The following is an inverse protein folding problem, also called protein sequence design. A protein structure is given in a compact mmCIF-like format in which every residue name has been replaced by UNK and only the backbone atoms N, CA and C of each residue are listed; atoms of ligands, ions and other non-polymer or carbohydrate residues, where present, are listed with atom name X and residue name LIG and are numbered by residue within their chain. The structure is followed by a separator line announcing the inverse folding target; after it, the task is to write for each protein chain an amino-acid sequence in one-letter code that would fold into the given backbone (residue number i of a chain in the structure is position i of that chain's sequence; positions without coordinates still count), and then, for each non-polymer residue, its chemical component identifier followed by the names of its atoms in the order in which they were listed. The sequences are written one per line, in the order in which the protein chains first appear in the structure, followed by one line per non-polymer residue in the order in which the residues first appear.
data_IF_800665450359
#
_entry.id   IF_800665450359
#
_cell.length_a   1.000
_cell.length_b   1.000
_cell.length_c   1.000
_cell.angle_alpha   90.00
_cell.angle_beta   90.00
_cell.angle_gamma   90.00
#
_symmetry.space_group_name_H-M   'P 1'
#
loop_
_entity.id
_entity.type
_entity.pdbx_description
1 polymer ?
#
# COMPACT_ATOMS: atom_id res chain seq x y z
N UNK A 1 42.22 12.18 -39.16
CA UNK A 1 40.46 12.31 -38.94
C UNK A 1 40.07 11.54 -37.45
N UNK A 2 40.63 12.42 -37.21
CA UNK A 2 39.37 11.90 -35.37
C UNK A 2 37.94 12.85 -35.37
N UNK A 3 37.45 11.11 -34.84
CA UNK A 3 35.61 11.50 -34.65
C UNK A 3 35.49 11.49 -33.12
N UNK A 4 34.96 13.35 -33.18
CA UNK A 4 34.68 13.27 -31.88
C UNK A 4 33.68 13.08 -31.11
N UNK A 5 33.64 12.39 -29.82
CA UNK A 5 32.55 11.69 -29.82
C UNK A 5 31.53 12.09 -29.32
N UNK A 6 30.38 13.24 -29.02
CA UNK A 6 29.32 14.02 -28.32
C UNK A 6 29.33 13.11 -27.37
N UNK A 7 29.00 13.19 -26.10
CA UNK A 7 28.87 12.65 -25.31
C UNK A 7 27.73 13.49 -24.51
N UNK A 8 26.89 12.89 -25.33
CA UNK A 8 25.16 13.39 -24.59
C UNK A 8 25.05 13.02 -23.56
N UNK A 9 24.72 14.28 -22.44
CA UNK A 9 24.76 14.04 -21.07
C UNK A 9 23.26 13.71 -21.06
N UNK A 10 22.79 12.53 -20.52
CA UNK A 10 21.59 11.85 -20.38
C UNK A 10 21.01 12.20 -18.64
N UNK A 11 20.36 13.23 -19.02
CA UNK A 11 19.73 13.52 -17.88
C UNK A 11 19.24 12.75 -17.08
N UNK A 12 19.12 12.35 -15.81
CA UNK A 12 18.62 11.47 -15.32
C UNK A 12 17.39 11.46 -14.80
N UNK A 13 16.44 11.77 -15.70
CA UNK A 13 14.66 12.08 -14.92
C UNK A 13 14.47 11.40 -13.52
N UNK A 14 14.62 12.41 -12.40
CA UNK A 14 13.98 11.91 -11.01
C UNK A 14 12.51 11.59 -10.99
N UNK A 15 12.17 10.57 -10.38
CA UNK A 15 11.00 9.88 -10.27
C UNK A 15 10.17 10.72 -9.31
N UNK A 16 9.18 11.05 -9.72
CA UNK A 16 8.45 11.99 -8.82
C UNK A 16 7.47 11.59 -8.23
N UNK A 17 7.38 11.44 -6.35
CA UNK A 17 6.19 10.54 -5.63
C UNK A 17 5.11 11.43 -5.87
N UNK A 18 3.72 10.98 -6.34
CA UNK A 18 2.51 11.65 -5.71
C UNK A 18 1.63 10.88 -4.87
N UNK A 19 1.14 12.12 -3.88
CA UNK A 19 -0.09 11.69 -2.97
C UNK A 19 -1.10 11.09 -3.35
N UNK A 20 -1.98 10.33 -2.90
CA UNK A 20 -3.56 9.71 -3.40
C UNK A 20 -4.19 10.93 -3.47
N UNK A 21 -4.10 11.88 -2.99
CA UNK A 21 -4.83 13.61 -3.22
C UNK A 21 -4.52 14.58 -4.31
N UNK A 22 -3.56 14.49 -4.51
CA UNK A 22 -2.78 15.11 -6.12
C UNK A 22 -3.35 14.33 -7.34
N UNK A 23 -2.97 13.05 -7.26
CA UNK A 23 -3.68 11.62 -8.30
C UNK A 23 -5.28 11.86 -8.57
N UNK A 24 -5.73 12.27 -7.63
CA UNK A 24 -7.43 12.48 -7.37
C UNK A 24 -7.84 13.52 -7.94
N UNK A 25 -7.58 14.62 -7.71
CA UNK A 25 -7.44 16.17 -8.62
C UNK A 25 -7.07 15.85 -9.86
N UNK A 26 -5.97 15.37 -10.47
CA UNK A 26 -6.20 15.08 -11.94
C UNK A 26 -6.96 13.72 -12.25
N UNK A 27 -7.41 13.25 -11.25
CA UNK A 27 -8.15 11.92 -12.32
C UNK A 27 -9.81 12.63 -12.16
N UNK A 28 -10.11 13.46 -11.61
CA UNK A 28 -11.38 14.44 -11.61
C UNK A 28 -11.42 15.04 -12.92
N UNK A 29 -10.77 15.79 -12.67
CA UNK A 29 -10.25 16.34 -14.19
C UNK A 29 -10.24 16.12 -15.56
N UNK A 30 -9.29 14.92 -15.85
CA UNK A 30 -9.50 14.01 -16.59
C UNK A 30 -10.86 13.35 -17.12
N UNK A 31 -11.51 12.85 -15.92
CA UNK A 31 -12.62 12.26 -16.36
C UNK A 31 -13.57 13.56 -16.90
N UNK A 32 -13.59 14.78 -16.62
CA UNK A 32 -14.16 16.10 -17.21
C UNK A 32 -13.86 16.69 -18.22
N UNK A 33 -12.37 16.34 -18.56
CA UNK A 33 -12.06 17.47 -19.70
C UNK A 33 -10.93 16.77 -21.15
N UNK A 34 -11.23 15.23 -20.82
CA UNK A 34 -10.44 14.00 -21.06
C UNK A 34 -9.01 13.93 -20.74
N UNK A 35 -8.37 12.96 -20.85
CA UNK A 35 -6.93 12.32 -20.13
C UNK A 35 -5.58 13.51 -20.83
N UNK A 36 -5.83 14.21 -21.97
CA UNK A 36 -4.36 14.45 -22.55
C UNK A 36 -4.83 16.13 -22.79
N UNK A 37 -6.05 16.56 -22.02
CA UNK A 37 -6.28 18.20 -21.14
C UNK A 37 -5.75 18.12 -19.77
N UNK A 38 -6.27 17.20 -19.09
CA UNK A 38 -5.41 16.78 -18.06
C UNK A 38 -3.89 16.97 -18.14
N UNK A 39 -3.02 16.02 -18.95
CA UNK A 39 -1.72 15.88 -19.12
C UNK A 39 -1.09 17.50 -19.20
N UNK A 40 -1.92 17.98 -20.19
CA UNK A 40 -1.36 19.43 -20.45
C UNK A 40 -1.17 20.54 -19.55
N UNK A 41 -2.72 20.47 -18.34
CA UNK A 41 -3.12 21.41 -16.67
C UNK A 41 -2.10 21.14 -16.07
N UNK A 42 -1.88 19.49 -16.06
CA UNK A 42 -1.10 19.28 -14.47
C UNK A 42 0.58 18.91 -15.25
N UNK A 43 1.09 19.83 -16.42
CA UNK A 43 2.15 19.40 -16.51
C UNK A 43 3.26 17.79 -16.24
N UNK A 44 1.98 16.55 -16.83
CA UNK A 44 2.38 15.19 -16.49
C UNK A 44 2.40 14.51 -18.17
N UNK A 45 2.75 13.65 -17.85
CA UNK A 45 2.65 12.21 -19.05
C UNK A 45 1.28 11.54 -19.26
N UNK A 46 1.00 11.50 -20.87
CA UNK A 46 -0.67 11.44 -20.64
C UNK A 46 -0.80 10.04 -20.68
N UNK A 47 0.49 9.24 -20.21
CA UNK A 47 0.28 7.86 -20.18
C UNK A 47 0.30 7.70 -19.13
N UNK A 48 0.81 8.86 -17.87
CA UNK A 48 0.80 8.81 -16.60
C UNK A 48 -0.84 9.04 -15.71
N UNK A 49 -1.07 9.91 -16.64
CA UNK A 49 -2.55 10.20 -16.20
C UNK A 49 -3.41 8.90 -16.50
N UNK A 50 -3.48 8.08 -17.86
CA UNK A 50 -4.23 7.21 -17.96
C UNK A 50 -4.12 5.82 -16.88
N UNK A 51 -2.71 5.70 -16.83
CA UNK A 51 -2.57 4.54 -15.46
C UNK A 51 -3.43 4.92 -14.54
N UNK A 52 -3.40 6.43 -13.95
CA UNK A 52 -4.20 6.75 -13.13
C UNK A 52 -5.25 6.17 -13.04
N UNK A 53 -5.67 6.77 -13.93
CA UNK A 53 -7.39 6.48 -13.63
C UNK A 53 -7.83 5.53 -14.59
N UNK A 54 -6.99 4.19 -14.78
CA UNK A 54 -6.79 2.95 -14.70
C UNK A 54 -7.16 2.57 -13.67
N UNK A 55 -5.86 2.53 -12.63
CA UNK A 55 -5.40 2.13 -10.97
C UNK A 55 -6.79 2.66 -9.81
N UNK A 56 -7.73 3.73 -10.66
CA UNK A 56 -8.22 4.43 -9.68
C UNK A 56 -9.38 3.53 -9.38
N UNK A 57 -9.49 2.33 -10.49
CA UNK A 57 -10.98 1.41 -10.22
C UNK A 57 -11.38 1.24 -9.03
N UNK A 58 -9.73 0.42 -8.51
CA UNK A 58 -9.42 -0.02 -7.38
C UNK A 58 -8.80 0.67 -5.81
N UNK A 59 -9.39 1.83 -6.04
CA UNK A 59 -8.96 2.80 -4.59
C UNK A 59 -9.99 2.66 -3.92
N UNK A 60 -10.52 1.85 -3.08
CA UNK A 60 -10.99 2.28 -2.01
C UNK A 60 -11.12 3.86 -1.40
N UNK A 61 -12.61 4.36 -0.94
CA UNK A 61 -12.55 5.88 0.15
C UNK A 61 -11.73 5.63 1.26
N UNK A 62 -11.58 4.90 1.73
CA UNK A 62 -10.66 4.62 2.82
C UNK A 62 -9.67 4.94 2.54
N UNK A 63 -8.57 5.01 1.83
CA UNK A 63 -7.56 5.14 1.51
C UNK A 63 -7.26 6.70 2.30
N UNK A 64 -6.06 6.82 2.88
CA UNK A 64 -5.62 8.16 3.33
C UNK A 64 -4.68 8.67 2.07
N UNK A 65 -5.48 10.09 1.76
CA UNK A 65 -5.51 11.20 0.80
C UNK A 65 -4.08 11.58 0.83
N UNK A 66 -3.04 11.28 1.96
CA UNK A 66 -1.96 12.02 1.91
C UNK A 66 -0.83 10.76 1.59
N UNK A 67 -1.23 9.97 1.46
CA UNK A 67 -0.44 8.71 1.30
C UNK A 67 0.31 8.91 -0.14
N UNK A 68 1.67 8.62 -0.47
CA UNK A 68 2.18 8.04 -1.54
C UNK A 68 2.05 6.64 -2.12
N UNK A 69 1.94 5.82 -1.54
CA UNK A 69 2.04 4.24 -1.80
C UNK A 69 0.47 3.70 -1.47
N UNK A 70 -0.09 3.43 -2.67
CA UNK A 70 -1.81 2.70 -3.00
C UNK A 70 -1.15 1.80 -3.51
N UNK A 71 -1.32 0.52 -2.63
CA UNK A 71 -1.34 -0.78 -3.25
C UNK A 71 -0.07 -1.32 -2.84
N UNK A 72 0.61 -0.61 -2.25
CA UNK A 72 2.30 -1.09 -1.88
C UNK A 72 1.96 -1.70 -0.61
N UNK A 73 2.93 -3.08 -0.47
CA UNK A 73 3.19 -3.22 1.11
C UNK A 73 3.00 -5.13 0.96
N UNK A 74 3.51 -5.86 2.17
CA UNK A 74 2.95 -7.26 1.94
C UNK A 74 1.23 -7.29 2.40
N UNK A 75 0.63 -8.35 1.63
CA UNK A 75 -0.65 -8.60 1.78
C UNK A 75 -0.61 -9.37 3.35
N UNK A 76 -1.59 -9.49 3.86
CA UNK A 76 -2.27 -9.65 5.44
C UNK A 76 -1.73 -10.97 5.44
N UNK A 77 -1.15 -12.03 6.60
CA UNK A 77 -0.71 -13.12 6.81
C UNK A 77 -1.94 -13.75 7.46
N UNK A 78 -2.55 -13.10 8.24
CA UNK A 78 -3.56 -13.42 8.57
C UNK A 78 -4.80 -12.40 8.65
N UNK A 79 -5.70 -12.04 7.80
CA UNK A 79 -6.30 -11.05 7.30
C UNK A 79 -7.67 -10.75 8.55
N UNK A 80 -8.20 -11.91 9.45
CA UNK A 80 -9.12 -11.56 9.92
C UNK A 80 -8.25 -11.23 11.78
N UNK A 81 -7.59 -11.66 12.04
CA UNK A 81 -6.41 -11.47 12.71
C UNK A 81 -6.19 -10.16 13.08
N UNK A 82 -5.40 -10.14 11.73
CA UNK A 82 -4.66 -8.41 11.93
C UNK A 82 -5.84 -7.84 11.89
N UNK A 83 -7.33 -7.77 11.20
CA UNK A 83 -8.34 -6.82 11.55
C UNK A 83 -8.52 -6.67 13.17
N UNK A 84 -8.67 -8.15 13.62
CA UNK A 84 -9.47 -7.69 14.81
C UNK A 84 -8.31 -6.84 15.87
N UNK A 85 -6.35 -6.79 15.46
CA UNK A 85 -5.16 -6.20 15.95
C UNK A 85 -5.66 -4.79 16.02
N UNK A 86 -6.27 -4.45 14.84
CA UNK A 86 -6.06 -3.26 14.15
C UNK A 86 -7.72 -2.59 14.94
N UNK A 87 -8.56 -2.89 14.91
CA UNK A 87 -9.72 -2.38 15.83
C UNK A 87 -9.50 -2.59 17.39
N UNK A 88 -9.27 -3.18 18.15
CA UNK A 88 -8.32 -3.22 19.44
C UNK A 88 -6.78 -1.82 19.33
N UNK A 89 -6.73 -2.20 18.54
CA UNK A 89 -5.09 -0.78 18.22
C UNK A 89 -5.78 0.93 18.51
N UNK A 90 -7.15 0.95 17.96
CA UNK A 90 -7.81 2.60 17.76
C UNK A 90 -8.62 2.30 18.87
N UNK A 91 -9.25 1.75 19.36
CA UNK A 91 -9.75 1.92 20.43
C UNK A 91 -8.98 2.17 21.52
N UNK A 92 -7.60 1.51 22.12
CA UNK A 92 -6.06 2.27 22.65
C UNK A 92 -5.61 3.39 22.31
N UNK A 93 -5.90 3.26 21.29
CA UNK A 93 -5.31 5.11 21.33
C UNK A 93 -6.42 6.36 21.48
N UNK A 94 -8.07 6.19 21.39
CA UNK A 94 -8.27 6.57 22.03
C UNK A 94 -8.63 7.16 23.44
N UNK A 95 -8.04 5.94 23.78
CA UNK A 95 -8.07 5.86 25.83
C UNK A 95 -6.74 6.58 26.01
N UNK A 96 -6.06 7.16 24.83
CA UNK A 96 -4.54 7.91 25.15
C UNK A 96 -3.58 7.30 25.94
N UNK A 97 -3.41 6.07 25.76
CA UNK A 97 -2.52 4.98 26.35
C UNK A 97 -1.29 5.25 25.45
N UNK A 98 -0.51 5.52 25.99
CA UNK A 98 1.23 5.59 25.56
C UNK A 98 1.30 4.06 25.41
N UNK A 99 1.07 3.24 24.00
CA UNK A 99 1.75 1.78 24.02
C UNK A 99 2.99 2.01 23.76
N UNK A 100 3.75 0.97 24.15
CA UNK A 100 5.33 0.69 23.64
C UNK A 100 5.11 -0.31 22.66
N UNK A 101 4.75 0.33 20.81
CA UNK A 101 3.68 -0.13 20.29
C UNK A 101 4.14 -1.68 20.03
N UNK A 102 5.44 -2.38 19.20
CA UNK A 102 5.69 -3.66 18.95
C UNK A 102 5.42 -4.45 20.37
N UNK A 103 6.20 -5.06 21.24
CA UNK A 103 5.71 -5.88 22.74
C UNK A 103 4.01 -5.89 22.85
N UNK A 104 3.53 -4.69 23.15
CA UNK A 104 2.22 -5.29 23.41
C UNK A 104 1.16 -5.48 22.08
N UNK A 105 1.31 -4.59 21.06
CA UNK A 105 1.07 -5.77 19.43
C UNK A 105 1.02 -7.14 19.25
N UNK A 106 2.28 -7.66 19.46
CA UNK A 106 3.13 -8.95 19.48
C UNK A 106 2.14 -10.13 20.56
N UNK A 107 2.20 -9.77 21.89
CA UNK A 107 1.18 -9.97 23.33
C UNK A 107 -0.43 -10.31 22.12
N UNK A 108 -0.72 -8.94 22.03
CA UNK A 108 -2.22 -8.96 21.55
C UNK A 108 -2.97 -9.60 20.46
N UNK A 109 -1.41 -9.71 19.27
CA UNK A 109 -1.86 -10.76 17.97
C UNK A 109 -1.60 -12.13 18.53
N UNK A 110 -0.56 -12.50 19.49
CA UNK A 110 -0.87 -14.05 20.56
C UNK A 110 -1.90 -14.38 20.95
N UNK A 111 -2.63 -13.40 21.78
CA UNK A 111 -4.04 -13.95 22.26
C UNK A 111 -4.71 -13.79 21.01
N UNK A 112 -5.34 -12.96 20.26
CA UNK A 112 -6.05 -12.98 18.93
C UNK A 112 -6.27 -14.77 18.17
N UNK A 113 -4.85 -14.83 18.07
CA UNK A 113 -4.78 -15.98 17.68
C UNK A 113 -4.77 -17.54 18.47
N UNK A 114 -5.10 -17.60 19.57
CA UNK A 114 -5.46 -18.42 20.60
C UNK A 114 -7.08 -18.41 20.58
N UNK A 115 -7.23 -17.68 20.37
CA UNK A 115 -9.11 -17.09 20.62
C UNK A 115 -10.08 -18.71 19.53
N UNK A 116 -11.01 -19.19 19.57
CA UNK A 116 -11.53 -20.30 19.11
C UNK A 116 -11.75 -19.92 17.95
N UNK A 117 -12.28 -18.85 17.35
CA UNK A 117 -12.39 -18.92 16.46
C UNK A 117 -11.44 -18.63 15.22
N UNK A 118 -10.06 -17.91 15.32
CA UNK A 118 -8.96 -17.53 14.72
C UNK A 118 -8.24 -19.56 14.80
N UNK A 119 -8.16 -19.91 15.95
CA UNK A 119 -7.88 -21.82 15.83
C UNK A 119 -8.61 -22.03 14.57
N UNK A 120 -10.04 -21.71 15.05
CA UNK A 120 -10.99 -22.53 13.24
C UNK A 120 -10.49 -22.17 12.56
N UNK A 121 -10.02 -21.31 12.02
CA UNK A 121 -10.02 -20.40 10.37
C UNK A 121 -8.09 -21.22 10.37
N UNK A 122 -7.76 -20.99 11.05
CA UNK A 122 -5.94 -21.20 10.92
C UNK A 122 -5.63 -22.31 11.08
N UNK A 123 -5.78 -23.54 12.05
CA UNK A 123 -5.74 -24.83 12.57
C UNK A 123 -5.21 -25.71 11.43
N UNK A 124 -6.29 -25.26 10.68
CA UNK A 124 -6.44 -26.16 8.78
C UNK A 124 -5.27 -25.94 8.19
N UNK A 125 -4.90 -24.93 8.51
CA UNK A 125 -4.04 -24.29 7.25
C UNK A 125 -2.71 -25.14 7.76
N UNK A 126 -1.96 -25.26 9.07
CA UNK A 126 -1.17 -25.93 9.85
C UNK A 126 -0.84 -27.08 8.84
N UNK A 127 -1.45 -27.91 8.52
CA UNK A 127 -1.04 -29.01 7.88
C UNK A 127 -1.15 -28.88 6.32
N UNK A 128 -1.20 -27.54 5.84
CA UNK A 128 -1.34 -27.60 4.38
C UNK A 128 0.23 -26.26 4.13
N UNK A 129 0.56 -25.91 5.33
CA UNK A 129 2.37 -24.85 5.03
C UNK A 129 3.23 -25.65 4.82
N UNK A 130 3.13 -26.79 4.73
CA UNK A 130 4.46 -28.21 4.19
C UNK A 130 3.97 -27.73 2.76
N UNK A 131 3.59 -26.69 2.24
CA UNK A 131 4.19 -27.14 0.64
C UNK A 131 4.66 -25.35 -0.34
N UNK A 132 4.87 -24.73 0.93
CA UNK A 132 5.88 -23.38 -0.03
C UNK A 132 6.58 -22.92 1.02
N UNK A 133 7.82 -23.39 1.10
CA UNK A 133 9.33 -22.64 1.23
C UNK A 133 9.74 -23.07 3.04
N UNK A 134 10.19 -24.08 3.51
CA UNK A 134 10.06 -24.13 5.09
C UNK A 134 11.62 -23.09 5.78
N UNK A 135 11.76 -23.05 6.98
CA UNK A 135 12.61 -23.06 7.82
C UNK A 135 11.76 -23.43 8.99
N UNK A 136 12.18 -24.52 10.19
CA UNK A 136 12.08 -23.86 11.71
C UNK A 136 12.24 -23.24 12.49
N UNK A 137 12.01 -22.87 13.32
CA UNK A 137 11.90 -22.34 14.66
C UNK A 137 12.49 -23.05 15.54
N UNK A 138 14.11 -22.44 15.21
CA UNK A 138 14.73 -22.84 16.86
C UNK A 138 14.55 -21.52 17.82
#
# INVERSE_FOLDING_TARGET
MTRNRTKVLRIKRSRTSYSVNQKNKVITYAKQHRGNEAARTFHLNASMVERWVTASKSWDTEINQNCKRIGSGQKAFYPEAERMLYVWLIEQRKQGLAIIYYTILRIKMQEILKEPEMIFLYNDSANNLSHIGGYPLS
#
